data_IF_328967739556
#
_entry.id   IF_328967739556
#
_cell.length_a   1.000
_cell.length_b   1.000
_cell.length_c   1.000
_cell.angle_alpha   90.00
_cell.angle_beta   90.00
_cell.angle_gamma   90.00
#
_symmetry.space_group_name_H-M   'P 1'
#
loop_
_entity.id
_entity.type
_entity.pdbx_description
1 polymer ?
#
# COMPACT_ATOMS: atom_id res chain seq x y z
N UNK A 1 55.76 -14.31 -50.12
CA UNK A 1 55.67 -15.35 -51.29
C UNK A 1 54.66 -15.60 -51.62
N UNK A 2 54.34 -14.85 -52.85
CA UNK A 2 53.08 -15.20 -53.87
C UNK A 2 51.86 -15.02 -53.68
N UNK A 3 51.14 -14.11 -53.39
CA UNK A 3 49.90 -13.17 -54.41
C UNK A 3 49.36 -14.27 -55.43
N UNK A 4 47.70 -14.58 -55.57
CA UNK A 4 47.07 -14.68 -56.78
C UNK A 4 46.16 -14.33 -56.75
N UNK A 5 45.68 -13.22 -56.96
CA UNK A 5 44.38 -12.59 -57.83
C UNK A 5 43.50 -13.56 -58.61
N UNK A 6 42.26 -13.32 -58.07
CA UNK A 6 41.16 -14.01 -59.14
C UNK A 6 40.15 -13.33 -58.99
N UNK A 7 40.12 -12.44 -60.71
CA UNK A 7 39.13 -11.46 -61.07
C UNK A 7 37.98 -11.92 -61.54
N UNK A 8 36.37 -12.12 -61.02
CA UNK A 8 35.61 -12.94 -62.30
C UNK A 8 34.70 -11.52 -62.63
N UNK A 9 34.70 -11.12 -63.27
CA UNK A 9 33.50 -10.65 -64.11
C UNK A 9 32.06 -11.17 -64.60
N UNK A 10 31.57 -11.16 -64.01
CA UNK A 10 30.04 -10.95 -64.14
C UNK A 10 29.15 -9.66 -65.24
N UNK A 11 28.86 -10.37 -66.23
CA UNK A 11 27.73 -8.98 -67.38
C UNK A 11 26.55 -9.11 -66.81
N UNK A 12 26.14 -7.75 -67.27
CA UNK A 12 24.85 -7.30 -67.26
C UNK A 12 23.42 -7.97 -68.30
N UNK A 13 22.59 -8.19 -67.71
CA UNK A 13 21.60 -7.94 -68.20
C UNK A 13 20.56 -7.71 -67.89
N UNK A 14 20.30 -6.45 -68.61
CA UNK A 14 18.86 -5.88 -68.78
C UNK A 14 17.90 -6.57 -69.04
N UNK A 15 16.67 -6.63 -68.45
CA UNK A 15 15.51 -7.09 -68.76
C UNK A 15 14.48 -5.80 -68.22
N UNK A 16 14.01 -5.28 -69.05
CA UNK A 16 12.69 -4.32 -68.96
C UNK A 16 11.52 -5.19 -68.81
N UNK A 17 10.76 -4.83 -67.55
CA UNK A 17 9.33 -5.30 -67.30
C UNK A 17 8.53 -4.28 -67.18
N UNK A 18 7.79 -3.99 -67.52
CA UNK A 18 6.26 -2.89 -67.14
C UNK A 18 5.84 -2.99 -66.04
N UNK A 19 5.70 -1.01 -65.42
CA UNK A 19 4.83 -1.22 -64.27
C UNK A 19 3.51 -1.58 -64.88
N UNK A 20 3.21 -2.73 -63.47
CA UNK A 20 1.50 -2.88 -63.09
C UNK A 20 1.20 -1.96 -62.35
N UNK A 21 0.53 -0.76 -62.05
CA UNK A 21 0.49 0.19 -60.77
C UNK A 21 -1.04 -0.65 -59.72
N UNK A 22 -0.11 -1.39 -59.39
CA UNK A 22 -1.19 -2.26 -58.16
C UNK A 22 -1.29 -1.09 -57.15
N UNK A 23 -2.77 -0.43 -56.90
CA UNK A 23 -2.75 0.52 -55.80
C UNK A 23 -3.00 -0.13 -54.54
N UNK A 24 -1.72 -0.47 -54.23
CA UNK A 24 -1.93 -0.83 -52.70
C UNK A 24 -2.36 -0.09 -51.35
N UNK A 25 -3.57 -0.24 -51.30
CA UNK A 25 -4.47 0.97 -50.26
C UNK A 25 -3.28 0.54 -48.95
N UNK A 26 -2.13 0.91 -48.34
CA UNK A 26 -1.51 1.10 -47.12
C UNK A 26 -2.62 1.69 -45.85
N UNK A 27 -3.57 0.84 -45.55
CA UNK A 27 -4.34 0.80 -44.25
C UNK A 27 -2.92 1.31 -43.51
N UNK A 28 -2.74 2.55 -42.43
CA UNK A 28 -1.85 2.64 -41.82
C UNK A 28 -2.35 1.90 -40.87
N UNK A 29 -1.76 0.84 -40.23
CA UNK A 29 -2.49 0.10 -38.79
C UNK A 29 -1.90 1.21 -38.13
N UNK A 30 -2.48 2.04 -37.81
CA UNK A 30 -2.32 2.96 -36.90
C UNK A 30 -1.99 2.25 -35.49
N UNK A 31 -0.95 1.91 -35.38
CA UNK A 31 0.06 1.73 -33.93
C UNK A 31 -0.37 2.66 -32.74
N UNK A 32 -1.76 2.46 -32.02
CA UNK A 32 -2.55 3.07 -30.87
C UNK A 32 -1.13 2.78 -29.72
N UNK A 33 0.44 3.78 -29.81
CA UNK A 33 0.74 3.58 -28.73
C UNK A 33 0.43 3.71 -27.63
N UNK A 34 1.17 2.41 -27.05
CA UNK A 34 0.54 1.89 -25.31
C UNK A 34 1.04 3.16 -24.45
N UNK A 35 -0.35 3.82 -23.55
CA UNK A 35 0.21 4.88 -22.81
C UNK A 35 0.50 4.29 -21.37
N UNK A 36 2.01 4.42 -21.12
CA UNK A 36 2.12 3.75 -19.81
C UNK A 36 2.41 4.91 -18.85
N UNK A 37 1.63 4.77 -17.66
CA UNK A 37 1.51 5.66 -16.31
C UNK A 37 2.28 4.91 -15.36
N UNK A 38 2.64 5.81 -14.49
CA UNK A 38 4.11 4.97 -13.37
C UNK A 38 3.88 5.72 -12.26
N UNK A 39 3.66 5.02 -11.26
CA UNK A 39 3.32 5.75 -10.03
C UNK A 39 4.39 4.73 -8.48
N UNK A 40 4.19 5.11 -7.64
CA UNK A 40 4.71 4.36 -6.92
C UNK A 40 4.52 5.06 -5.53
N UNK A 41 4.70 4.30 -4.48
CA UNK A 41 4.42 4.48 -2.82
C UNK A 41 4.13 3.69 -2.03
N UNK A 42 2.85 3.40 -1.07
CA UNK A 42 2.57 2.34 0.16
C UNK A 42 2.56 0.76 -0.66
N UNK A 43 3.50 0.53 -0.02
CA UNK A 43 3.43 -1.58 -0.23
C UNK A 43 2.14 -1.96 0.58
N UNK A 44 1.17 -0.97 1.36
CA UNK A 44 -0.05 -1.81 2.21
C UNK A 44 -1.02 -1.96 1.14
N UNK A 45 -1.65 -1.13 -0.07
CA UNK A 45 -2.19 -1.64 -1.20
C UNK A 45 -1.57 -2.41 -2.67
N UNK A 46 -0.28 -3.22 -2.38
CA UNK A 46 0.19 -3.21 -3.49
C UNK A 46 -0.43 -4.62 -3.77
N UNK A 47 -0.75 -5.67 -3.26
CA UNK A 47 -1.69 -6.60 -4.33
C UNK A 47 -2.86 -6.20 -4.41
N UNK A 48 -3.47 -5.16 -3.91
CA UNK A 48 -5.18 -5.19 -4.49
C UNK A 48 -4.77 -4.33 -6.02
N UNK A 49 -3.80 -2.85 -5.62
CA UNK A 49 -2.84 -2.10 -6.93
C UNK A 49 -3.10 -2.77 -8.18
N UNK A 50 -1.98 -3.96 -7.94
CA UNK A 50 -1.26 -5.33 -8.71
C UNK A 50 -2.65 -5.82 -9.60
N UNK A 51 -3.29 -6.42 -8.58
CA UNK A 51 -4.67 -7.10 -9.41
C UNK A 51 -5.66 -5.91 -10.11
N UNK A 52 -5.77 -4.86 -9.61
CA UNK A 52 -6.71 -3.72 -10.40
C UNK A 52 -5.76 -3.50 -11.76
N UNK A 53 -4.62 -3.32 -11.95
CA UNK A 53 -4.07 -2.92 -13.02
C UNK A 53 -3.89 -3.65 -13.73
N UNK A 54 -3.79 -4.83 -13.27
CA UNK A 54 -3.82 -6.25 -14.75
C UNK A 54 -5.17 -6.12 -14.76
N UNK A 55 -6.40 -6.17 -14.27
CA UNK A 55 -7.50 -6.07 -14.77
C UNK A 55 -8.05 -4.92 -15.69
N UNK A 56 -7.49 -4.15 -15.10
CA UNK A 56 -8.35 -2.85 -15.83
C UNK A 56 -7.12 -2.64 -17.59
N UNK A 57 -5.49 -2.52 -17.53
CA UNK A 57 -5.30 -3.43 -18.61
C UNK A 57 -6.19 -4.17 -19.72
N UNK A 58 -6.29 -5.35 -19.13
CA UNK A 58 -7.14 -6.39 -19.86
C UNK A 58 -8.33 -5.88 -20.61
N UNK A 59 -9.00 -4.95 -19.50
CA UNK A 59 -10.46 -4.25 -20.53
C UNK A 59 -9.65 -3.14 -21.05
N UNK A 60 -8.83 -1.93 -20.99
CA UNK A 60 -8.19 -1.25 -21.86
C UNK A 60 -6.60 -1.49 -22.05
N UNK A 61 -6.35 -2.53 -23.30
CA UNK A 61 -5.37 -2.83 -23.81
C UNK A 61 -4.20 -1.60 -24.36
N UNK A 62 -4.84 -0.63 -24.57
CA UNK A 62 -3.85 0.74 -24.95
C UNK A 62 -3.18 1.05 -23.59
N UNK A 63 -3.61 1.15 -22.17
CA UNK A 63 -3.13 1.62 -21.54
C UNK A 63 -2.23 0.75 -20.40
N UNK A 64 -1.30 1.06 -19.63
CA UNK A 64 0.00 0.51 -18.39
C UNK A 64 0.09 1.23 -17.57
N UNK A 65 -0.35 0.64 -16.42
CA UNK A 65 0.00 1.34 -14.92
C UNK A 65 0.88 0.64 -14.45
N UNK A 66 2.07 1.09 -14.24
CA UNK A 66 3.08 0.33 -13.74
C UNK A 66 3.10 1.19 -12.07
N UNK A 67 3.58 0.25 -11.19
CA UNK A 67 3.42 0.45 -9.93
C UNK A 67 4.79 0.05 -8.61
N UNK A 68 5.31 0.83 -8.26
CA UNK A 68 6.52 0.66 -7.85
C UNK A 68 6.43 0.88 -6.01
N UNK A 69 6.17 -0.74 -5.21
CA UNK A 69 5.82 -0.35 -3.81
C UNK A 69 7.39 0.07 -2.98
N UNK A 70 7.73 1.31 -2.98
CA UNK A 70 8.97 1.66 -2.31
C UNK A 70 8.67 2.37 -1.05
N UNK A 71 7.27 1.91 -0.21
CA UNK A 71 6.96 2.82 0.86
C UNK A 71 6.47 4.00 0.93
N UNK A 72 5.25 4.63 1.54
CA UNK A 72 4.48 5.96 1.04
C UNK A 72 5.30 6.70 1.10
N UNK A 73 6.41 7.08 2.19
CA UNK A 73 7.59 8.12 2.13
C UNK A 73 8.37 8.62 0.96
N UNK A 74 8.47 7.20 0.21
CA UNK A 74 9.26 7.30 -0.64
C UNK A 74 8.15 7.54 -2.29
N UNK A 75 6.89 6.89 -2.11
CA UNK A 75 5.67 7.70 -3.22
C UNK A 75 5.78 9.18 -3.45
N UNK A 76 5.71 9.62 -1.90
CA UNK A 76 5.10 10.94 -1.71
C UNK A 76 6.68 12.30 -2.15
N UNK A 77 7.95 11.53 -2.04
CA UNK A 77 9.06 12.43 -2.55
C UNK A 77 8.50 11.90 -3.86
N UNK A 78 8.65 11.09 -4.55
CA UNK A 78 8.93 10.78 -5.95
C UNK A 78 7.66 11.52 -6.78
N UNK A 79 6.53 11.55 -6.11
CA UNK A 79 5.57 12.75 -6.91
C UNK A 79 5.76 13.98 -6.08
N UNK A 80 5.90 14.71 -5.61
CA UNK A 80 7.10 15.89 -5.38
C UNK A 80 7.85 16.07 -6.20
N UNK A 81 8.73 15.29 -6.07
CA UNK A 81 9.85 15.49 -7.44
C UNK A 81 9.16 15.53 -8.88
N UNK A 82 8.06 15.37 -8.77
CA UNK A 82 7.39 14.56 -10.59
C UNK A 82 8.10 13.77 -10.91
N UNK A 83 8.85 12.67 -10.54
CA UNK A 83 9.35 11.70 -11.41
C UNK A 83 8.36 10.44 -10.98
N UNK A 84 6.81 10.82 -10.83
CA UNK A 84 5.97 9.46 -10.95
C UNK A 84 4.84 10.23 -11.60
N UNK A 85 4.03 9.87 -11.97
CA UNK A 85 2.56 10.49 -12.10
C UNK A 85 1.36 10.27 -11.57
N UNK A 86 1.77 9.20 -10.51
CA UNK A 86 0.77 8.96 -9.14
C UNK A 86 1.56 8.98 -8.09
N UNK A 87 0.95 9.09 -7.31
CA UNK A 87 1.52 8.65 -5.67
C UNK A 87 0.92 7.87 -4.95
N UNK A 88 1.19 6.57 -4.18
CA UNK A 88 0.29 6.21 -2.68
C UNK A 88 1.00 6.30 -1.70
N UNK A 89 -0.02 6.70 -0.55
CA UNK A 89 -0.02 6.49 0.83
C UNK A 89 -1.05 6.03 1.57
N UNK A 90 -0.61 5.10 3.09
CA UNK A 90 -1.30 4.94 3.74
C UNK A 90 -1.56 5.33 5.20
N UNK A 91 -0.41 6.85 4.88
CA UNK A 91 -0.56 8.01 5.93
C UNK A 91 -1.04 8.91 4.92
N UNK A 92 -1.62 10.15 5.21
CA UNK A 92 -2.10 11.01 4.61
C UNK A 92 -1.19 12.34 4.76
N UNK A 93 -0.85 12.83 3.62
CA UNK A 93 0.19 14.00 3.63
C UNK A 93 -0.13 14.74 4.37
N UNK A 94 1.14 15.33 5.24
CA UNK A 94 0.72 17.03 5.85
C UNK A 94 0.43 17.96 5.03
N UNK A 95 0.21 18.94 5.59
CA UNK A 95 0.13 20.46 5.21
C UNK A 95 1.44 20.92 4.56
N UNK A 96 2.39 20.62 5.41
CA UNK A 96 3.79 20.93 5.04
C UNK A 96 4.61 20.26 4.27
N UNK A 97 3.97 19.12 3.62
CA UNK A 97 4.63 18.41 2.35
C UNK A 97 3.35 18.76 1.18
N UNK A 98 2.37 19.10 1.61
CA UNK A 98 1.34 19.87 0.18
C UNK A 98 1.75 21.10 -0.27
N UNK A 99 2.14 21.98 0.80
CA UNK A 99 2.65 23.26 0.61
C UNK A 99 4.33 23.28 0.02
N UNK A 100 5.07 22.14 0.08
CA UNK A 100 6.18 21.63 -0.56
C UNK A 100 5.90 20.98 -1.79
N UNK A 101 4.73 20.66 -2.01
CA UNK A 101 4.81 20.27 -3.66
C UNK A 101 4.46 21.56 -4.55
N UNK A 102 5.09 21.48 -6.03
CA UNK A 102 5.13 22.09 -6.90
C UNK A 102 3.67 22.47 -7.61
N UNK A 103 2.71 22.18 -6.67
CA UNK A 103 1.08 22.15 -7.70
C UNK A 103 0.23 21.25 -6.32
N UNK A 104 -1.00 21.60 -6.82
CA UNK A 104 -2.22 20.90 -5.65
C UNK A 104 -2.29 19.35 -5.78
N UNK A 105 -2.03 18.74 -4.85
CA UNK A 105 -2.34 17.26 -4.96
C UNK A 105 -3.60 16.73 -3.98
N UNK A 106 -4.17 16.22 -5.00
CA UNK A 106 -5.51 15.27 -4.25
C UNK A 106 -5.11 14.32 -3.88
N UNK A 107 -6.14 13.24 -3.09
CA UNK A 107 -6.08 12.60 -1.97
C UNK A 107 -7.23 11.68 -2.45
N UNK A 108 -7.30 10.47 -3.14
CA UNK A 108 -8.05 9.30 -3.16
C UNK A 108 -8.74 8.18 -2.41
N UNK A 109 -9.37 7.85 -1.45
CA UNK A 109 -8.93 6.95 -0.80
C UNK A 109 -9.42 5.54 -1.28
N UNK A 110 -8.97 4.25 -1.44
CA UNK A 110 -8.67 2.99 -2.89
C UNK A 110 -9.54 2.30 -1.86
N UNK A 111 -9.50 1.83 -1.20
CA UNK A 111 -9.98 0.71 0.03
C UNK A 111 -9.32 0.81 1.56
N UNK A 112 -10.16 0.41 2.25
CA UNK A 112 -9.38 -0.28 3.74
C UNK A 112 -8.98 -1.30 3.94
N UNK A 113 -8.23 -1.25 4.86
CA UNK A 113 -7.43 -2.86 5.26
C UNK A 113 -6.65 -2.53 6.98
N UNK A 114 -6.36 -3.71 7.38
CA UNK A 114 -6.03 -3.62 8.78
C UNK A 114 -4.41 -3.72 8.80
N UNK A 115 -3.85 -2.96 10.24
CA UNK A 115 -2.49 -3.73 10.38
C UNK A 115 -2.54 -4.35 11.48
N UNK A 116 -2.00 -5.78 11.62
CA UNK A 116 -2.06 -6.51 12.02
C UNK A 116 -0.65 -6.67 12.98
N UNK A 117 -0.52 -6.93 14.44
CA UNK A 117 0.90 -7.25 15.20
C UNK A 117 0.83 -8.90 14.79
N UNK A 118 2.55 -9.24 13.83
CA UNK A 118 1.97 -10.82 13.52
C UNK A 118 3.43 -11.28 14.73
N UNK A 119 3.37 -12.39 14.57
CA UNK A 119 4.60 -12.98 15.82
C UNK A 119 4.70 -14.47 15.32
N UNK A 120 6.46 -14.64 15.81
CA UNK A 120 6.93 -15.80 15.73
C UNK A 120 6.96 -16.18 16.83
N UNK A 121 6.31 -17.23 17.88
CA UNK A 121 6.77 -17.52 19.65
C UNK A 121 6.06 -18.72 19.00
N UNK A 122 7.26 -19.93 19.32
CA UNK A 122 7.34 -21.27 19.10
C UNK A 122 6.76 -21.64 20.37
N UNK A 123 6.27 -22.60 20.33
CA UNK A 123 5.06 -23.36 21.19
C UNK A 123 3.75 -22.85 21.29
N UNK A 124 3.63 -21.57 20.85
CA UNK A 124 2.23 -20.68 20.72
C UNK A 124 1.34 -21.33 19.70
N UNK A 125 0.07 -21.59 19.74
CA UNK A 125 -0.62 -22.41 18.65
C UNK A 125 -1.80 -21.24 18.48
N UNK A 126 -2.08 -20.86 19.63
CA UNK A 126 -3.01 -19.80 19.97
C UNK A 126 -3.12 -18.91 19.50
N UNK A 127 -4.05 -17.80 18.91
CA UNK A 127 -4.02 -16.43 18.75
C UNK A 127 -4.07 -15.68 20.03
N UNK A 128 -2.57 -14.91 19.98
CA UNK A 128 -2.62 -13.83 21.10
C UNK A 128 -3.31 -12.52 21.04
N UNK A 129 -3.67 -11.99 22.14
CA UNK A 129 -4.47 -10.70 22.35
C UNK A 129 -3.07 -9.54 22.89
N UNK A 130 -3.57 -8.54 22.29
CA UNK A 130 -2.58 -7.34 22.73
C UNK A 130 -3.42 -6.08 22.68
N UNK A 131 -3.37 -5.48 24.38
CA UNK A 131 -3.57 -4.27 24.66
C UNK A 131 -2.87 -3.14 23.55
N UNK A 132 -3.72 -2.23 23.60
CA UNK A 132 -2.63 -0.82 23.07
C UNK A 132 -1.45 -0.90 24.34
N UNK A 133 -1.67 -0.60 25.47
CA UNK A 133 -0.62 -0.40 26.32
C UNK A 133 0.45 -1.66 26.59
N UNK A 134 0.17 -3.02 26.18
CA UNK A 134 1.39 -3.82 25.62
C UNK A 134 1.81 -3.88 24.92
N UNK A 135 1.29 -3.28 23.59
CA UNK A 135 1.73 -2.73 22.30
C UNK A 135 2.77 -2.08 22.21
N UNK A 136 2.46 -0.65 23.04
CA UNK A 136 2.91 0.38 22.99
C UNK A 136 4.67 -0.18 24.07
N UNK A 137 4.66 -0.33 24.93
CA UNK A 137 5.44 -0.68 25.59
C UNK A 137 6.71 -1.91 24.84
N UNK A 138 6.34 -3.00 24.48
CA UNK A 138 6.89 -4.01 23.67
C UNK A 138 7.70 -2.85 22.77
N UNK A 139 7.01 -2.23 22.00
CA UNK A 139 8.11 -0.79 21.08
C UNK A 139 8.66 -0.11 22.11
N UNK A 140 8.46 0.29 23.07
CA UNK A 140 9.56 1.26 23.72
C UNK A 140 10.55 0.30 24.49
N UNK A 141 10.69 -0.54 24.37
CA UNK A 141 11.46 -1.88 24.67
C UNK A 141 11.53 -2.18 26.07
N UNK A 142 10.28 -1.88 26.84
CA UNK A 142 9.90 -1.91 28.35
C UNK A 142 9.59 -3.44 28.48
N UNK A 143 8.86 -3.93 27.94
CA UNK A 143 8.64 -5.49 27.49
C UNK A 143 9.32 -6.12 27.19
N UNK A 144 10.37 -6.98 27.49
CA UNK A 144 11.38 -7.14 26.39
C UNK A 144 11.11 -8.87 26.40
N UNK A 145 10.48 -9.61 27.02
CA UNK A 145 9.83 -11.29 27.17
C UNK A 145 8.20 -11.33 26.57
N UNK A 146 8.41 -12.77 26.59
CA UNK A 146 6.88 -13.26 25.78
C UNK A 146 6.31 -13.30 27.23
N UNK A 147 6.80 -14.15 27.95
CA UNK A 147 5.87 -14.39 29.23
C UNK A 147 6.03 -13.19 30.28
N UNK A 148 5.93 -12.07 30.01
CA UNK A 148 6.18 -10.72 31.14
C UNK A 148 4.65 -10.76 31.50
N UNK A 149 4.49 -10.41 32.99
CA UNK A 149 2.89 -10.34 33.78
C UNK A 149 1.95 -9.65 32.61
N UNK A 150 1.98 -8.89 32.29
CA UNK A 150 1.06 -7.86 31.31
C UNK A 150 0.57 -8.61 30.02
N UNK A 151 1.67 -9.29 29.21
CA UNK A 151 1.18 -10.03 28.16
C UNK A 151 0.86 -11.58 28.48
N UNK A 152 0.91 -12.12 29.73
CA UNK A 152 0.71 -13.03 30.25
C UNK A 152 -1.22 -13.22 30.84
N UNK A 153 -1.40 -11.90 31.73
CA UNK A 153 -2.54 -11.34 32.13
C UNK A 153 -3.67 -11.29 30.66
N UNK A 154 -3.56 -10.76 29.81
CA UNK A 154 -4.44 -11.00 28.73
C UNK A 154 -4.73 -12.03 27.69
N UNK A 155 -3.65 -12.83 28.31
CA UNK A 155 -3.64 -14.20 27.20
C UNK A 155 -3.94 -15.40 28.70
N UNK A 156 -4.80 -15.21 29.25
CA UNK A 156 -5.07 -16.65 29.82
C UNK A 156 -5.14 -18.00 29.30
N UNK A 157 -4.15 -19.06 29.91
CA UNK A 157 -4.15 -20.30 29.43
C UNK A 157 -2.95 -20.78 28.94
N UNK A 158 -2.65 -19.50 28.35
CA UNK A 158 -1.47 -19.97 27.11
C UNK A 158 -0.12 -19.78 27.97
N UNK A 159 0.63 -20.78 27.51
CA UNK A 159 1.55 -21.22 27.97
C UNK A 159 3.04 -20.06 27.13
N UNK A 160 3.50 -18.91 27.46
CA UNK A 160 3.85 -18.12 27.07
C UNK A 160 5.98 -18.54 27.33
N UNK A 161 6.71 -18.52 26.65
CA UNK A 161 8.29 -18.71 27.27
C UNK A 161 8.48 -17.78 27.80
N UNK A 162 9.81 -18.01 28.58
CA UNK A 162 10.78 -17.08 28.68
C UNK A 162 11.38 -16.49 27.61
N UNK A 163 11.39 -16.42 26.27
CA UNK A 163 12.31 -15.86 25.26
C UNK A 163 11.94 -14.56 25.21
N UNK A 164 12.96 -14.12 24.53
CA UNK A 164 13.10 -12.38 24.43
C UNK A 164 11.91 -11.91 23.01
N UNK A 165 11.86 -10.69 23.29
CA UNK A 165 10.79 -9.99 22.29
C UNK A 165 12.14 -9.58 21.16
N UNK A 166 11.96 -10.27 19.95
CA UNK A 166 13.08 -9.56 18.86
C UNK A 166 11.56 -8.65 18.16
N UNK A 167 11.93 -7.29 18.47
CA UNK A 167 11.06 -6.16 17.57
C UNK A 167 11.75 -5.99 16.21
N UNK A 168 10.64 -5.96 15.32
CA UNK A 168 10.71 -5.70 13.71
C UNK A 168 10.03 -4.52 13.22
N UNK A 169 10.61 -3.87 12.59
CA UNK A 169 9.96 -2.78 12.71
C UNK A 169 10.16 -2.19 11.05
N UNK A 170 9.65 -1.34 10.30
CA UNK A 170 9.63 -0.64 8.57
C UNK A 170 10.94 -0.37 8.79
N UNK A 171 11.85 -0.14 7.65
CA UNK A 171 13.21 0.25 7.55
C UNK A 171 13.36 1.58 6.72
N UNK A 172 12.16 2.01 5.87
CA UNK A 172 11.89 3.13 5.18
C UNK A 172 10.67 4.14 5.56
N UNK A 173 10.21 4.95 4.80
CA UNK A 173 9.20 5.51 5.12
C UNK A 173 8.18 4.84 4.75
N UNK A 174 7.28 4.51 5.91
CA UNK A 174 5.91 3.52 5.56
C UNK A 174 4.79 3.95 6.13
N UNK A 175 3.76 4.33 5.68
CA UNK A 175 2.25 4.48 6.13
C UNK A 175 1.67 3.64 6.53
N UNK A 176 1.86 1.98 6.78
CA UNK A 176 1.71 0.69 7.48
C UNK A 176 2.69 1.38 9.18
N UNK A 177 3.62 2.29 9.11
CA UNK A 177 4.27 2.47 9.88
C UNK A 177 3.54 3.53 10.58
N UNK A 178 2.82 4.74 10.15
CA UNK A 178 2.03 5.78 10.66
C UNK A 178 0.82 5.31 10.93
N UNK A 179 0.21 4.48 10.68
CA UNK A 179 -1.30 3.84 10.88
C UNK A 179 -1.02 3.17 12.25
N UNK A 180 -0.17 2.34 12.41
CA UNK A 180 0.47 1.75 13.45
C UNK A 180 1.01 3.20 15.01
N UNK A 181 1.78 3.91 14.59
CA UNK A 181 2.11 4.50 15.73
C UNK A 181 1.37 5.86 15.67
N UNK A 182 0.17 6.00 14.81
CA UNK A 182 -0.90 6.51 15.78
C UNK A 182 -1.92 6.06 15.87
N UNK A 183 -2.27 5.03 15.79
CA UNK A 183 -3.18 4.29 17.26
C UNK A 183 -2.13 4.39 18.57
N UNK A 184 -0.81 3.73 18.57
CA UNK A 184 0.18 3.68 19.16
C UNK A 184 0.13 4.99 20.23
N UNK A 185 0.02 6.06 19.86
CA UNK A 185 -0.08 7.42 20.08
C UNK A 185 -1.55 7.97 20.62
N UNK A 186 -2.37 7.14 20.11
CA UNK A 186 -4.05 7.29 20.86
C UNK A 186 -3.95 6.73 22.33
N UNK A 187 -3.14 5.24 22.10
CA UNK A 187 -3.88 4.52 23.46
C UNK A 187 -2.58 5.07 24.91
N UNK A 188 -1.20 5.50 24.40
CA UNK A 188 -0.22 5.44 24.95
C UNK A 188 0.58 6.79 24.78
N UNK A 189 0.44 8.02 25.69
CA UNK A 189 0.95 9.17 26.06
C UNK A 189 2.70 9.21 26.04
N UNK A 190 3.00 7.88 27.08
CA UNK A 190 4.56 7.88 26.29
C UNK A 190 4.93 7.28 25.25
N UNK A 191 4.44 6.48 24.50
CA UNK A 191 4.42 6.44 23.21
C UNK A 191 4.60 7.26 22.00
N UNK A 192 3.75 8.48 22.48
CA UNK A 192 3.53 9.60 21.62
C UNK A 192 4.50 10.77 21.77
N UNK A 193 4.83 10.67 22.96
CA UNK A 193 6.09 11.80 23.80
C UNK A 193 7.53 11.54 23.11
N UNK A 194 8.14 9.90 23.23
CA UNK A 194 9.31 9.47 22.68
C UNK A 194 9.36 9.29 21.44
N UNK A 195 8.48 8.50 20.57
CA UNK A 195 8.00 8.09 19.15
C UNK A 195 7.51 8.96 18.39
N UNK A 196 6.21 9.24 18.71
CA UNK A 196 5.27 10.24 17.73
C UNK A 196 4.52 9.34 16.73
N UNK A 197 3.91 9.90 15.63
CA UNK A 197 3.40 9.78 14.64
C UNK A 197 4.18 10.69 13.30
N UNK A 198 4.38 9.22 12.73
CA UNK A 198 4.83 9.78 11.18
C UNK A 198 5.26 8.71 10.30
N UNK A 199 5.32 8.75 9.04
CA UNK A 199 6.10 8.01 8.22
C UNK A 199 7.10 7.17 8.29
N UNK A 200 8.14 7.48 9.14
CA UNK A 200 9.36 7.48 9.64
C UNK A 200 9.71 7.98 11.13
N UNK A 201 10.15 6.95 12.03
CA UNK A 201 10.10 7.56 13.24
C UNK A 201 10.83 7.20 13.91
N UNK A 202 11.97 7.53 15.15
CA UNK A 202 13.01 7.02 15.59
C UNK A 202 12.61 5.76 16.15
N UNK A 203 12.71 4.39 16.11
CA UNK A 203 12.30 3.26 16.93
C UNK A 203 13.52 3.25 17.91
N UNK A 204 12.93 2.95 19.07
CA UNK A 204 13.58 3.16 20.39
C UNK A 204 14.75 1.58 20.47
N UNK A 205 13.90 0.62 20.07
CA UNK A 205 14.03 -0.64 19.73
C UNK A 205 13.76 -1.37 18.68
N UNK A 206 14.44 -2.61 18.26
CA UNK A 206 14.57 -3.42 17.20
C UNK A 206 15.00 -3.63 15.71
N UNK A 207 14.58 -4.23 14.82
CA UNK A 207 15.67 -4.42 13.73
C UNK A 207 14.51 -4.28 12.37
N UNK A 208 15.08 -3.25 11.46
CA UNK A 208 14.11 -2.66 10.24
C UNK A 208 14.43 -3.83 9.23
N UNK A 209 12.99 -3.58 8.44
CA UNK A 209 12.67 -4.06 7.64
C UNK A 209 12.02 -3.65 6.04
N UNK A 210 12.62 -4.02 4.76
CA UNK A 210 11.76 -3.09 3.90
C UNK A 210 10.50 -3.45 3.76
N UNK A 211 9.45 -2.67 3.64
CA UNK A 211 8.11 -3.14 3.01
C UNK A 211 7.43 -4.10 4.28
N UNK A 212 6.45 -4.65 3.79
CA UNK A 212 5.48 -5.43 4.56
C UNK A 212 5.99 -6.73 4.41
N UNK A 213 6.51 -6.92 3.09
CA UNK A 213 7.29 -8.25 2.25
C UNK A 213 8.81 -8.66 3.40
N UNK A 214 8.94 -7.45 3.62
CA UNK A 214 10.33 -7.52 4.44
C UNK A 214 10.22 -8.00 6.01
N UNK A 215 9.37 -6.87 6.39
CA UNK A 215 9.11 -7.41 7.93
C UNK A 215 8.61 -8.91 7.88
N UNK A 216 7.16 -9.32 7.03
CA UNK A 216 6.52 -10.57 6.87
C UNK A 216 8.05 -11.65 7.03
N UNK A 217 8.65 -11.25 6.21
CA UNK A 217 9.90 -12.32 6.23
C UNK A 217 10.60 -12.66 7.24
N UNK A 218 10.86 -11.33 7.67
CA UNK A 218 12.28 -11.20 8.89
C UNK A 218 11.29 -12.36 10.17
N UNK A 219 10.16 -11.51 10.17
CA UNK A 219 9.41 -11.92 11.77
C UNK A 219 8.84 -13.99 11.48
N UNK A 220 9.26 -14.58 10.37
CA UNK A 220 8.94 -15.99 9.79
C UNK A 220 10.32 -16.13 10.28
N UNK A 221 11.41 -16.01 10.30
CA UNK A 221 12.66 -16.04 10.12
C UNK A 221 13.16 -16.55 11.82
N UNK A 222 12.71 -15.49 12.04
CA UNK A 222 13.53 -15.31 13.92
C UNK A 222 12.27 -15.43 14.79
N UNK A 223 12.93 -16.57 15.46
CA UNK A 223 11.93 -16.83 16.89
C UNK A 223 11.79 -15.89 17.22
N UNK A 224 10.72 -15.76 18.77
CA UNK A 224 10.43 -14.71 19.28
C UNK A 224 10.12 -13.71 18.30
N UNK A 225 9.92 -13.40 17.13
CA UNK A 225 9.65 -11.86 16.75
C UNK A 225 8.53 -11.03 16.69
N UNK A 226 8.63 -9.97 16.51
CA UNK A 226 7.36 -9.45 16.79
C UNK A 226 7.28 -8.60 15.99
N UNK A 227 6.61 -8.37 14.85
CA UNK A 227 6.22 -7.30 13.53
C UNK A 227 4.58 -7.00 13.82
N UNK A 228 4.56 -5.71 12.77
CA UNK A 228 3.57 -5.21 12.49
C UNK A 228 3.27 -5.40 10.66
N UNK A 229 2.15 -5.63 10.02
CA UNK A 229 2.02 -5.97 8.52
C UNK A 229 0.77 -5.76 8.52
N UNK A 230 0.08 -4.99 7.20
CA UNK A 230 -1.24 -5.01 6.87
C UNK A 230 -2.08 -6.46 6.82
N UNK A 231 -2.87 -6.64 6.70
CA UNK A 231 -3.96 -8.09 6.85
C UNK A 231 -3.12 -9.28 5.97
N UNK A 232 -3.21 -9.09 4.53
CA UNK A 232 -2.82 -10.13 3.81
C UNK A 232 -1.97 -10.08 3.29
N UNK A 233 -0.90 -9.76 3.68
CA UNK A 233 0.51 -10.34 4.10
C UNK A 233 0.74 -11.38 5.30
N UNK A 234 -0.31 -10.88 6.20
CA UNK A 234 -0.24 -11.97 7.30
C UNK A 234 -1.07 -13.45 6.97
N UNK A 235 -1.81 -13.32 5.87
CA UNK A 235 -2.87 -13.97 5.28
C UNK A 235 -1.98 -15.03 4.03
N UNK A 236 -1.55 -14.26 3.20
CA UNK A 236 -0.53 -15.19 2.44
C UNK A 236 0.44 -15.85 2.56
N UNK A 237 1.26 -15.02 4.07
CA UNK A 237 2.41 -15.67 4.30
C UNK A 237 1.78 -16.61 5.54
N UNK A 238 0.67 -17.46 6.09
CA UNK A 238 0.33 -17.87 6.65
C UNK A 238 0.60 -17.34 8.66
N UNK A 239 1.00 -16.25 8.69
CA UNK A 239 1.87 -16.06 10.13
C UNK A 239 0.70 -16.16 10.99
N UNK A 240 1.11 -16.35 12.29
CA UNK A 240 0.30 -16.20 13.79
C UNK A 240 -0.10 -14.16 13.33
N UNK A 241 -1.25 -13.78 13.94
CA UNK A 241 -1.10 -12.55 14.18
C UNK A 241 -2.18 -12.69 15.35
N UNK A 242 -2.24 -11.29 15.83
CA UNK A 242 -2.74 -11.17 17.08
C UNK A 242 -4.51 -10.31 17.06
N UNK A 243 -5.43 -10.62 17.97
CA UNK A 243 -6.66 -9.75 18.63
C UNK A 243 -5.71 -8.13 19.16
N UNK A 244 -6.72 -7.00 18.80
CA UNK A 244 -5.76 -6.02 19.24
C UNK A 244 -6.80 -5.36 20.52
N UNK A 245 -7.20 -5.13 21.40
CA UNK A 245 -7.96 -4.39 22.14
C UNK A 245 -8.22 -3.13 21.79
N UNK A 246 -9.45 -2.83 21.22
CA UNK A 246 -9.72 -1.54 21.05
C UNK A 246 -10.81 -0.54 21.88
N UNK A 247 -10.80 0.54 21.26
CA UNK A 247 -11.45 1.74 22.47
C UNK A 247 -13.15 1.17 23.83
N UNK A 248 -13.83 0.34 23.09
CA UNK A 248 -14.82 -0.23 23.81
C UNK A 248 -14.10 -1.41 25.09
N UNK A 249 -12.80 -1.95 24.61
CA UNK A 249 -12.22 -2.79 25.83
C UNK A 249 -12.34 -4.43 25.01
N UNK A 250 -12.63 -4.33 23.90
CA UNK A 250 -12.87 -5.70 23.30
C UNK A 250 -12.03 -5.90 22.44
N UNK A 251 -11.41 -7.31 22.64
CA UNK A 251 -10.23 -8.00 21.67
C UNK A 251 -10.83 -8.02 20.43
N UNK A 252 -10.24 -7.16 19.44
CA UNK A 252 -10.96 -7.53 18.16
C UNK A 252 -9.93 -8.06 16.96
N UNK A 253 -10.33 -9.13 16.27
CA UNK A 253 -9.47 -10.07 15.35
C UNK A 253 -9.75 -8.84 13.92
N UNK A 254 -8.54 -8.76 12.99
CA UNK A 254 -9.00 -8.03 11.86
C UNK A 254 -9.71 -9.01 10.75
N UNK A 255 -10.29 -8.21 10.37
CA UNK A 255 -11.41 -8.91 8.98
C UNK A 255 -12.17 -7.63 8.35
N UNK A 256 -12.63 -8.46 7.11
CA UNK A 256 -13.64 -7.11 6.69
C UNK A 256 -14.62 -6.28 7.67
N UNK A 257 -15.14 -7.02 7.85
CA UNK A 257 -16.33 -6.64 8.87
C UNK A 257 -15.97 -5.64 9.71
N UNK A 258 -14.72 -5.85 10.68
CA UNK A 258 -14.10 -5.33 11.68
C UNK A 258 -13.46 -3.70 10.96
N UNK A 259 -12.59 -4.13 10.06
CA UNK A 259 -12.46 -3.13 9.18
C UNK A 259 -13.17 -2.26 8.68
N UNK A 260 -14.42 -2.64 7.79
CA UNK A 260 -15.18 -1.61 7.81
C UNK A 260 -16.26 -0.99 9.13
N UNK A 261 -16.65 -1.50 10.31
CA UNK A 261 -17.00 -1.00 11.61
C UNK A 261 -16.40 0.21 12.18
N UNK A 262 -15.00 0.35 11.93
CA UNK A 262 -13.63 1.31 12.23
C UNK A 262 -14.33 2.42 11.10
N UNK A 263 -14.64 1.97 9.86
CA UNK A 263 -14.86 3.36 9.20
C UNK A 263 -15.91 4.19 9.16
N UNK A 264 -17.59 3.21 10.27
CA UNK A 264 -18.59 3.38 9.73
C UNK A 264 -18.84 4.98 10.62
N UNK A 265 -18.30 5.05 11.49
CA UNK A 265 -18.45 6.37 12.73
C UNK A 265 -17.62 7.60 11.76
N UNK A 266 -17.17 7.16 10.50
CA UNK A 266 -15.68 8.45 10.33
C UNK A 266 -16.50 9.59 9.44
N UNK A 267 -16.19 10.62 9.87
CA UNK A 267 -16.36 11.96 9.19
C UNK A 267 -15.36 12.17 8.36
N UNK A 268 -15.82 11.75 7.15
CA UNK A 268 -14.74 11.87 5.81
C UNK A 268 -14.38 13.54 5.49
N UNK A 269 -13.60 14.39 5.65
CA UNK A 269 -13.48 15.52 5.32
C UNK A 269 -13.60 15.75 3.79
N UNK A 270 -13.37 16.92 3.31
CA UNK A 270 -13.27 17.48 1.69
C UNK A 270 -11.89 16.96 1.24
N UNK A 271 -11.21 17.10 1.84
CA UNK A 271 -9.51 16.30 1.68
C UNK A 271 -9.16 15.23 1.56
N UNK A 272 -10.09 14.14 2.22
CA UNK A 272 -10.03 12.89 2.25
C UNK A 272 -8.80 12.88 3.39
N UNK A 273 -8.35 13.36 4.09
CA UNK A 273 -7.17 12.91 5.24
C UNK A 273 -8.02 12.62 6.31
N UNK A 274 -8.20 11.67 6.79
CA UNK A 274 -8.80 11.17 7.87
C UNK A 274 -7.85 9.87 8.56
N UNK A 275 -7.96 10.20 9.78
CA UNK A 275 -7.65 8.95 10.37
C UNK A 275 -8.65 7.96 10.78
N UNK A 276 -8.72 6.41 10.86
CA UNK A 276 -9.76 6.10 11.89
C UNK A 276 -9.14 4.81 13.17
N UNK A 277 -7.90 5.08 13.10
CA UNK A 277 -7.48 4.34 14.03
C UNK A 277 -7.84 4.69 15.78
N UNK A 278 -8.13 3.85 15.97
CA UNK A 278 -8.70 3.89 17.36
C UNK A 278 -9.80 4.36 17.59
N UNK A 279 -10.98 3.86 16.15
CA UNK A 279 -12.19 4.03 16.39
C UNK A 279 -13.16 3.70 17.34
N UNK A 280 -14.24 4.37 17.67
CA UNK A 280 -16.04 4.25 18.32
C UNK A 280 -16.19 2.72 17.97
N UNK A 281 -16.42 2.03 18.64
CA UNK A 281 -17.64 0.42 18.10
C UNK A 281 -16.87 -0.49 18.95
N UNK A 282 -17.80 -1.85 19.07
CA UNK A 282 -17.51 -2.66 19.92
C UNK A 282 -16.63 -3.94 19.61
N UNK A 283 -17.39 -3.74 17.96
CA UNK A 283 -16.55 -4.45 16.91
C UNK A 283 -15.25 -3.80 15.74
N UNK A 284 -15.16 -2.43 16.16
CA UNK A 284 -14.50 -2.06 15.26
C UNK A 284 -12.67 -2.30 15.48
N UNK A 285 -11.92 -2.54 14.48
CA UNK A 285 -10.61 -3.08 14.75
C UNK A 285 -9.98 -1.70 14.65
N UNK A 286 -9.05 -1.85 15.24
CA UNK A 286 -8.43 -0.49 16.27
C UNK A 286 -7.36 -0.05 15.28
N UNK A 287 -6.59 -0.98 14.82
CA UNK A 287 -5.64 -0.55 13.99
C UNK A 287 -6.00 -0.68 12.28
N UNK A 288 -6.98 0.11 12.15
CA UNK A 288 -7.69 0.39 10.59
C UNK A 288 -6.91 1.61 9.84
N UNK A 289 -7.10 1.76 8.75
CA UNK A 289 -7.02 2.92 8.13
C UNK A 289 -7.42 2.72 6.43
N UNK A 290 -7.35 3.83 5.84
CA UNK A 290 -8.08 3.43 4.61
C UNK A 290 -6.21 4.07 3.54
N UNK A 291 -6.48 3.91 2.47
CA UNK A 291 -4.94 4.07 2.02
C UNK A 291 -5.26 4.69 0.34
N UNK A 292 -4.75 5.66 0.11
CA UNK A 292 -4.80 6.85 -1.03
C UNK A 292 -4.15 6.78 -2.01
N UNK A 293 -4.70 6.77 -3.41
CA UNK A 293 -3.46 7.20 -4.45
C UNK A 293 -3.51 8.87 -4.49
N UNK A 294 -2.48 9.57 -4.73
CA UNK A 294 -2.05 11.04 -5.06
C UNK A 294 -1.74 10.98 -6.66
N UNK A 295 -2.88 12.52 -6.71
CA UNK A 295 -2.84 12.59 -8.01
C UNK A 295 -2.77 14.13 -7.85
N UNK A 296 -1.89 15.15 -8.82
CA UNK A 296 -1.97 16.18 -8.89
C UNK A 296 -3.42 16.69 -9.68
N UNK A 297 -3.65 17.86 -8.87
CA UNK A 297 -5.05 18.04 -9.62
C UNK A 297 -5.13 19.11 -11.17
N UNK A 298 -3.36 19.83 -11.45
CA UNK A 298 -3.30 19.80 -12.82
C UNK A 298 -2.47 19.12 -13.04
N UNK A 299 -2.73 17.91 -13.45
CA UNK A 299 -1.31 17.01 -13.89
C UNK A 299 -1.05 17.14 -15.84
N UNK A 300 0.41 17.41 -15.70
CA UNK A 300 1.07 18.21 -16.94
C UNK A 300 0.94 17.50 -17.95
N UNK A 301 -0.21 16.24 -17.94
CA UNK A 301 -0.01 15.11 -19.08
C UNK A 301 -1.56 15.22 -19.13
N UNK A 302 -2.59 15.64 -19.70
CA UNK A 302 -3.69 15.60 -19.86
C UNK A 302 -4.57 14.46 -20.18
N UNK A 303 -3.48 13.63 -21.43
CA UNK A 303 -4.10 12.13 -21.45
C UNK A 303 -3.79 11.33 -20.35
N UNK A 304 -2.95 11.55 -19.65
CA UNK A 304 -2.58 10.43 -18.82
C UNK A 304 -3.03 10.79 -17.68
N UNK A 305 -3.68 12.49 -17.41
CA UNK A 305 -4.50 12.31 -16.24
C UNK A 305 -5.79 11.87 -16.59
N UNK A 306 -6.55 12.22 -17.55
CA UNK A 306 -7.64 11.53 -17.98
C UNK A 306 -7.93 9.79 -17.20
N UNK A 307 -6.92 8.87 -18.46
CA UNK A 307 -6.79 7.27 -17.81
C UNK A 307 -6.87 7.23 -16.67
N UNK A 308 -5.55 8.16 -15.58
CA UNK A 308 -5.71 8.11 -14.13
C UNK A 308 -6.99 8.46 -13.25
N UNK A 309 -7.96 9.10 -14.37
CA UNK A 309 -9.39 9.36 -13.51
C UNK A 309 -10.40 8.00 -13.79
N UNK A 310 -10.34 7.89 -15.27
CA UNK A 310 -10.91 6.92 -15.69
C UNK A 310 -11.16 5.70 -14.96
N UNK A 311 -9.49 5.29 -14.84
CA UNK A 311 -9.06 4.07 -13.80
C UNK A 311 -9.62 3.95 -12.11
N UNK A 312 -9.54 5.69 -11.45
CA UNK A 312 -10.27 5.48 -10.58
C UNK A 312 -11.80 5.47 -10.08
N UNK A 313 -12.45 5.76 -11.51
CA UNK A 313 -13.85 5.21 -11.34
C UNK A 313 -14.18 3.84 -11.52
N UNK A 314 -13.39 3.00 -12.56
CA UNK A 314 -13.74 1.77 -12.85
C UNK A 314 -13.33 1.09 -11.57
N UNK A 315 -11.70 1.75 -10.72
CA UNK A 315 -11.74 1.53 -9.50
C UNK A 315 -12.70 1.31 -8.24
N UNK A 316 -12.99 2.57 -7.84
CA UNK A 316 -14.51 2.49 -7.16
C UNK A 316 -15.29 2.14 -7.56
N UNK A 317 -15.86 1.21 -8.68
CA UNK A 317 -17.18 0.37 -9.09
C UNK A 317 -17.01 -1.33 -9.09
N UNK A 318 -15.84 -1.49 -10.59
CA UNK A 318 -15.57 -2.42 -10.89
C UNK A 318 -14.53 -3.26 -9.94
N UNK A 319 -13.48 -2.00 -9.98
CA UNK A 319 -12.37 -2.65 -8.70
C UNK A 319 -12.78 -2.99 -7.45
N UNK A 320 -13.95 -2.97 -7.09
CA UNK A 320 -14.11 -3.31 -5.88
C UNK A 320 -14.21 -4.29 -5.17
N UNK A 321 -15.27 -4.73 -6.14
CA UNK A 321 -15.32 -6.10 -6.14
C UNK A 321 -13.71 -7.54 -6.15
N UNK A 322 -12.85 -7.15 -6.43
CA UNK A 322 -11.63 -7.55 -5.94
C UNK A 322 -11.43 -7.77 -4.90
N UNK A 323 -11.33 -6.47 -3.76
CA UNK A 323 -10.83 -6.09 -2.38
C UNK A 323 -11.00 -7.09 -1.30
N UNK A 324 -11.91 -7.91 -1.49
CA UNK A 324 -12.80 -8.76 -0.13
C UNK A 324 -11.72 -9.92 -0.49
N UNK A 325 -11.98 -10.73 -1.81
CA UNK A 325 -10.49 -11.85 -2.30
C UNK A 325 -9.40 -11.42 -1.45
N UNK A 326 -9.12 -10.36 -1.64
CA UNK A 326 -8.10 -9.77 -1.15
C UNK A 326 -7.47 -9.54 0.01
N UNK A 327 -8.45 -9.57 0.95
CA UNK A 327 -8.57 -9.43 3.00
C UNK A 327 -8.78 -7.89 3.17
N UNK A 328 -9.12 -6.38 1.69
CA UNK A 328 -9.36 -5.52 2.00
C UNK A 328 -10.75 -5.17 2.25
N UNK A 329 -11.42 -4.23 2.86
CA UNK A 329 -12.95 -4.15 3.16
C UNK A 329 -12.94 -2.76 1.57
N UNK A 330 -14.09 -2.70 0.85
CA UNK A 330 -14.60 -2.22 0.06
C UNK A 330 -14.91 -0.53 1.02
N UNK A 331 -14.80 0.55 -0.02
CA UNK A 331 -15.01 1.64 0.71
C UNK A 331 -16.52 1.95 0.77
N UNK A 332 -16.97 2.50 2.01
CA UNK A 332 -18.16 2.64 2.25
C UNK A 332 -18.81 3.81 1.08
N UNK A 333 -20.24 3.40 0.87
CA UNK A 333 -21.19 3.72 -0.35
C UNK A 333 -20.84 5.58 -0.32
N UNK A 334 -21.27 6.39 1.04
CA UNK A 334 -20.99 7.40 0.91
C UNK A 334 -19.47 8.09 0.38
N UNK A 335 -18.11 7.31 1.15
CA UNK A 335 -17.39 7.27 0.48
C UNK A 335 -17.09 7.74 -0.97
N UNK A 336 -17.34 6.22 -1.30
CA UNK A 336 -17.21 6.18 -3.09
C UNK A 336 -17.75 7.39 -3.90
N UNK A 337 -18.96 8.12 -3.14
CA UNK A 337 -20.06 8.74 -3.75
C UNK A 337 -19.44 10.44 -4.13
N UNK A 338 -18.79 10.40 -2.66
CA UNK A 338 -17.81 11.87 -2.48
C UNK A 338 -16.36 11.90 -3.11
N UNK A 339 -16.26 10.47 -3.29
CA UNK A 339 -14.84 10.71 -4.53
C UNK A 339 -14.97 10.85 -5.46
N UNK A 340 -16.37 10.28 -6.02
CA UNK A 340 -16.58 10.32 -7.70
C UNK A 340 -16.79 12.04 -7.74
N UNK A 341 -17.72 12.57 -6.61
CA UNK A 341 -17.76 14.26 -7.17
C UNK A 341 -16.47 14.81 -7.40
N UNK A 342 -15.50 14.23 -6.12
CA UNK A 342 -14.15 15.02 -6.31
C UNK A 342 -13.38 14.82 -7.69
N UNK A 343 -13.29 13.52 -8.39
CA UNK A 343 -12.76 13.51 -9.27
C UNK A 343 -12.99 14.52 -10.62
N UNK A 344 -13.93 15.06 -10.63
CA UNK A 344 -13.90 16.44 -11.33
C UNK A 344 -13.43 17.73 -11.12
N UNK A 345 -12.58 17.34 -9.94
CA UNK A 345 -11.68 18.54 -9.51
C UNK A 345 -10.21 18.31 -10.46
N UNK A 346 -9.82 17.20 -10.96
CA UNK A 346 -8.85 16.83 -11.87
C UNK A 346 -9.12 17.13 -12.70
N UNK A 347 -8.71 18.73 -13.46
CA UNK A 347 -8.14 18.93 -14.60
C UNK A 347 -7.44 18.71 -15.37
N UNK A 348 -8.25 17.89 -16.83
CA UNK A 348 -7.88 16.94 -17.67
C UNK A 348 -8.52 17.17 -18.85
#
# INVERSE_FOLDING_TARGET
MKLKTFAVLFSIVLAACQSNESKTSTAASASSGSMTINGAGATFPNPIYSKWFDEYQKAHPGIRINYQPIGSGGGIKQLTAQTVFFGATDGPMTDAQLQAAPGAILHFPTVLGGVVPVYNVTGVTQPLRFSGAVLADIYLGKITKWNDPAIAAINPGVKLPADDINVVHRSEGSGTTYIFCDFLSKVSLDYKQKVGVSTAVNWPVGVGAKGNEGVSGLVRQTPGAIGYVELIYALQNKMSYGSVQNKARQFVTASLDSVTAAAAGAAMPDDFRVSITNADGATAYPIASFTWLLLYQHPKDAARGKAMVDFLKWALTDGQKFAPSLGYAPLPQPVVDKETAALAKVSV
#
